data_IF_446740781331
#
_entry.id   IF_446740781331
#
_cell.length_a   1.000
_cell.length_b   1.000
_cell.length_c   1.000
_cell.angle_alpha   90.00
_cell.angle_beta   90.00
_cell.angle_gamma   90.00
#
_symmetry.space_group_name_H-M   'P 1'
#
loop_
_entity.id
_entity.type
_entity.pdbx_description
1 polymer ?
#
# COMPACT_ATOMS: atom_id res chain seq x y z
N UNK A 1 -18.71 2.27 3.00
CA UNK A 1 -18.00 3.86 2.04
C UNK A 1 -18.54 4.63 0.93
N UNK A 2 -18.56 3.96 -0.54
CA UNK A 2 -19.00 4.58 -1.65
C UNK A 2 -20.38 5.25 -0.93
N UNK A 3 -21.41 4.57 -0.65
CA UNK A 3 -22.66 5.33 -0.02
C UNK A 3 -22.39 6.88 0.55
N UNK A 4 -21.08 6.80 1.22
CA UNK A 4 -20.80 8.36 1.70
C UNK A 4 -20.21 9.29 0.91
N UNK A 5 -20.45 8.85 -0.68
CA UNK A 5 -20.07 9.71 -1.84
C UNK A 5 -18.77 10.71 -1.55
N UNK A 6 -17.69 9.98 -1.27
CA UNK A 6 -16.33 10.76 -1.03
C UNK A 6 -15.60 10.95 -2.18
N UNK A 7 -15.47 12.15 -2.20
CA UNK A 7 -14.12 13.02 -3.04
C UNK A 7 -12.90 12.59 -3.43
N UNK A 8 -12.67 11.45 -2.29
CA UNK A 8 -10.87 10.78 -2.11
C UNK A 8 -11.08 9.57 -1.93
N UNK A 9 -10.60 8.80 -2.92
CA UNK A 9 -10.29 7.35 -2.13
C UNK A 9 -8.91 6.78 -2.00
N UNK A 10 -8.29 6.43 -0.52
CA UNK A 10 -7.05 6.01 -0.46
C UNK A 10 -7.64 4.11 -0.60
N UNK A 11 -6.87 3.38 -0.98
CA UNK A 11 -6.69 1.65 -1.11
C UNK A 11 -5.42 1.43 -0.43
N UNK A 12 -5.02 0.95 0.20
CA UNK A 12 -4.07 -0.16 1.36
C UNK A 12 -4.18 -1.16 1.86
N UNK A 13 -3.76 -2.16 1.38
CA UNK A 13 -3.55 -3.75 1.58
C UNK A 13 -2.78 -4.78 0.76
N UNK A 14 -2.60 -5.63 1.08
CA UNK A 14 -1.72 -6.78 0.39
C UNK A 14 -1.42 -7.65 1.56
N UNK A 15 -0.28 -6.73 3.16
CA UNK A 15 0.44 -7.76 3.77
C UNK A 15 -0.54 -9.09 4.33
N UNK A 16 -1.61 -8.93 4.52
CA UNK A 16 -2.58 -10.24 4.68
C UNK A 16 -2.79 -11.05 3.64
N UNK A 17 -3.29 -10.56 2.52
CA UNK A 17 -3.35 -11.24 1.20
C UNK A 17 -1.87 -12.51 0.93
N UNK A 18 -0.77 -11.36 0.91
CA UNK A 18 0.82 -12.13 1.54
C UNK A 18 0.52 -12.99 2.26
N UNK A 19 0.25 -12.90 3.33
CA UNK A 19 0.61 -13.85 4.22
C UNK A 19 -0.09 -15.08 4.46
N UNK A 20 -1.41 -14.50 3.65
CA UNK A 20 -2.77 -16.06 3.71
C UNK A 20 -2.55 -16.98 2.47
N UNK A 21 -1.70 -16.48 1.46
CA UNK A 21 -1.11 -16.90 0.18
C UNK A 21 -2.05 -16.76 -0.91
N UNK A 22 -2.60 -15.77 -1.08
CA UNK A 22 -3.49 -15.41 -1.88
C UNK A 22 -2.97 -15.27 -3.34
N UNK A 23 -3.86 -16.08 -4.11
CA UNK A 23 -3.15 -16.29 -5.65
C UNK A 23 -2.74 -14.75 -6.22
N UNK A 24 -1.81 -14.51 -6.75
CA UNK A 24 -1.47 -13.24 -7.26
C UNK A 24 -2.00 -12.77 -8.39
N UNK A 25 -2.85 -13.64 -9.24
CA UNK A 25 -3.40 -13.15 -10.56
C UNK A 25 -5.03 -12.91 -9.95
N UNK A 26 -5.25 -13.73 -8.86
CA UNK A 26 -6.70 -13.54 -8.24
C UNK A 26 -6.72 -12.01 -7.32
N UNK A 27 -5.43 -11.55 -6.69
CA UNK A 27 -5.27 -10.33 -5.97
C UNK A 27 -5.14 -9.72 -6.85
N UNK A 28 -4.42 -9.65 -8.35
CA UNK A 28 -4.62 -8.17 -9.65
C UNK A 28 -5.99 -8.09 -10.03
N UNK A 29 -6.93 -9.46 -9.98
CA UNK A 29 -8.23 -8.89 -10.56
C UNK A 29 -8.94 -8.26 -10.18
N UNK A 30 -8.83 -8.96 -8.82
CA UNK A 30 -9.98 -7.93 -7.64
C UNK A 30 -9.51 -6.78 -7.05
N UNK A 31 -8.59 -6.21 -7.35
CA UNK A 31 -7.56 -5.08 -7.53
C UNK A 31 -8.22 -4.49 -8.37
N UNK A 32 -8.50 -4.60 -9.41
CA UNK A 32 -8.71 -4.08 -10.69
C UNK A 32 -10.08 -3.76 -10.84
N UNK A 33 -10.84 -5.19 -10.37
CA UNK A 33 -12.59 -5.21 -10.45
C UNK A 33 -13.01 -4.04 -8.95
N UNK A 34 -12.08 -3.84 -7.99
CA UNK A 34 -12.82 -2.94 -6.99
C UNK A 34 -12.41 -1.63 -7.68
N UNK A 35 -10.95 -1.31 -8.11
CA UNK A 35 -10.56 0.22 -8.62
C UNK A 35 -11.97 0.85 -9.66
N UNK A 36 -12.54 -0.29 -10.56
CA UNK A 36 -12.96 0.20 -11.79
C UNK A 36 -14.68 0.01 -11.22
N UNK A 37 -15.09 -0.27 -10.28
CA UNK A 37 -16.41 -0.61 -9.10
C UNK A 37 -16.70 1.26 -8.74
N UNK A 38 -15.57 1.80 -7.88
CA UNK A 38 -15.14 3.20 -7.09
C UNK A 38 -15.43 4.08 -8.32
N UNK A 39 -14.33 4.18 -9.74
CA UNK A 39 -14.56 4.91 -10.41
C UNK A 39 -16.20 4.53 -11.24
N UNK A 40 -16.77 3.73 -11.14
CA UNK A 40 -18.50 3.51 -11.95
C UNK A 40 -19.47 3.78 -11.08
N UNK A 41 -19.32 4.40 -9.69
CA UNK A 41 -20.40 4.60 -8.77
C UNK A 41 -20.10 5.59 -8.06
N UNK A 42 -18.70 6.40 -8.38
CA UNK A 42 -18.20 7.97 -7.79
C UNK A 42 -17.72 8.82 -8.89
N UNK A 43 -17.65 10.19 -8.03
CA UNK A 43 -16.37 11.00 -9.10
C UNK A 43 -14.85 11.18 -8.48
N UNK A 44 -14.94 9.74 -7.85
CA UNK A 44 -13.87 10.11 -5.79
C UNK A 44 -12.55 10.22 -7.21
N UNK A 45 -11.27 10.94 -6.96
CA UNK A 45 -10.04 10.48 -6.78
C UNK A 45 -9.73 9.51 -6.50
N UNK A 46 -8.88 8.54 -6.94
CA UNK A 46 -8.26 7.48 -6.27
C UNK A 46 -6.67 7.22 -6.33
N UNK A 47 -6.34 6.73 -5.11
CA UNK A 47 -4.78 5.82 -5.02
C UNK A 47 -4.60 5.04 -4.47
N UNK A 48 -3.84 4.17 -4.71
CA UNK A 48 -3.52 2.92 -4.17
C UNK A 48 -1.70 2.73 -3.53
N UNK A 49 -1.81 2.46 -2.50
CA UNK A 49 -0.87 3.03 -1.38
C UNK A 49 -0.08 1.26 -1.01
N UNK A 50 1.25 1.27 -1.28
CA UNK A 50 1.87 0.04 -0.56
C UNK A 50 1.74 0.29 0.84
N UNK A 51 2.54 -1.07 1.61
CA UNK A 51 2.87 -0.94 3.13
C UNK A 51 4.45 -0.79 2.96
N UNK A 52 4.53 -0.37 4.60
CA UNK A 52 5.58 -0.78 5.03
C UNK A 52 6.83 -1.73 4.95
N UNK A 53 8.33 -1.88 5.13
CA UNK A 53 8.79 -3.06 5.05
C UNK A 53 8.58 -3.95 6.75
N UNK A 54 8.87 -5.35 6.37
CA UNK A 54 8.66 -6.21 7.53
C UNK A 54 9.80 -6.78 8.02
N UNK A 55 9.63 -6.98 9.23
CA UNK A 55 10.74 -7.61 9.56
C UNK A 55 11.87 -8.54 9.09
N UNK A 56 10.44 -9.67 9.23
CA UNK A 56 11.04 -10.88 8.21
C UNK A 56 11.16 -10.92 6.82
N UNK A 57 12.15 -11.09 6.32
CA UNK A 57 13.08 -11.06 4.63
C UNK A 57 12.09 -11.50 4.04
N UNK A 58 11.83 -12.85 4.08
CA UNK A 58 11.27 -13.83 3.06
C UNK A 58 9.55 -13.16 3.15
N UNK A 59 9.09 -12.89 4.36
CA UNK A 59 7.79 -11.98 4.46
C UNK A 59 7.87 -11.14 3.48
N UNK A 60 8.93 -10.04 3.76
CA UNK A 60 8.87 -8.57 2.90
C UNK A 60 8.82 -9.27 1.64
N UNK A 61 9.87 -10.11 0.85
CA UNK A 61 9.94 -10.52 -0.09
C UNK A 61 8.75 -11.13 -0.68
N UNK A 62 7.70 -11.71 0.51
CA UNK A 62 6.59 -11.97 -0.52
C UNK A 62 5.75 -11.03 -0.58
N UNK A 63 5.53 -9.99 0.39
CA UNK A 63 4.45 -8.76 0.17
C UNK A 63 4.84 -7.75 -0.61
N UNK A 64 6.37 -7.63 -1.50
CA UNK A 64 6.40 -7.02 -2.21
C UNK A 64 6.20 -7.79 -3.70
N UNK A 65 5.61 -8.52 -3.71
CA UNK A 65 4.66 -9.48 -5.17
C UNK A 65 3.60 -8.67 -5.05
N UNK A 66 2.77 -9.00 -3.81
CA UNK A 66 1.91 -7.97 -4.32
C UNK A 66 1.46 -6.71 -3.89
N UNK A 67 2.66 -5.82 -3.74
CA UNK A 67 2.69 -4.26 -4.15
C UNK A 67 3.24 -3.88 -5.07
N UNK A 68 3.77 -5.18 -6.30
CA UNK A 68 4.19 -5.31 -8.00
C UNK A 68 3.03 -5.34 -8.21
N UNK A 69 1.99 -6.31 -7.89
CA UNK A 69 0.26 -5.81 -8.34
C UNK A 69 -0.34 -4.75 -8.43
N UNK A 70 -0.22 -4.22 -7.29
CA UNK A 70 -0.69 -2.77 -6.75
C UNK A 70 -0.19 -1.93 -7.69
N UNK A 71 1.29 -1.78 -8.05
CA UNK A 71 1.77 -0.66 -9.26
C UNK A 71 1.18 -0.90 -10.37
N UNK A 72 1.49 -2.00 -11.11
CA UNK A 72 1.06 -2.55 -12.06
C UNK A 72 -0.51 -2.39 -12.50
N UNK A 73 -1.35 -2.74 -11.54
CA UNK A 73 -2.99 -2.10 -11.81
C UNK A 73 -3.55 -0.83 -11.46
N UNK A 74 -2.42 0.32 -10.82
CA UNK A 74 -2.64 1.47 -10.25
C UNK A 74 -2.40 2.27 -12.02
N UNK A 75 -1.51 1.54 -12.60
CA UNK A 75 -0.90 2.04 -13.78
C UNK A 75 -1.96 2.26 -15.44
N UNK A 76 -2.44 0.51 -15.41
CA UNK A 76 -3.23 0.14 -15.84
C UNK A 76 -4.81 0.56 -15.99
N UNK A 77 -5.23 1.17 -14.39
CA UNK A 77 -5.92 1.85 -14.21
C UNK A 77 -6.08 3.39 -14.73
N UNK A 78 -4.34 3.66 -14.57
CA UNK A 78 -4.44 4.94 -14.38
C UNK A 78 -4.32 5.97 -13.13
N UNK A 79 -4.62 5.63 -12.14
CA UNK A 79 -4.76 5.75 -10.76
C UNK A 79 -3.22 6.10 -10.43
N UNK A 80 -3.22 7.78 -8.87
CA UNK A 80 -2.17 7.53 -8.64
C UNK A 80 -1.89 6.17 -7.63
N UNK A 81 0.00 5.83 -7.51
CA UNK A 81 0.71 4.95 -6.78
C UNK A 81 1.33 5.58 -5.86
N UNK A 82 1.18 5.01 -4.58
CA UNK A 82 2.11 5.79 -3.54
C UNK A 82 3.23 4.85 -2.68
N UNK A 83 4.21 4.13 -3.14
CA UNK A 83 5.02 3.60 -2.95
C UNK A 83 5.82 3.33 -1.35
N UNK A 84 4.95 3.01 -0.23
CA UNK A 84 5.71 3.14 0.90
C UNK A 84 6.82 2.52 0.86
N UNK A 85 6.89 1.27 0.35
CA UNK A 85 7.60 0.46 0.78
C UNK A 85 8.85 0.77 0.61
N UNK A 86 9.31 1.38 -0.71
CA UNK A 86 10.63 1.80 -1.52
C UNK A 86 10.94 3.38 -0.56
N UNK A 87 9.88 4.38 0.07
CA UNK A 87 10.32 5.00 0.55
C UNK A 87 10.82 4.82 1.78
N UNK A 88 10.62 3.35 2.97
CA UNK A 88 10.86 3.09 3.80
C UNK A 88 12.11 2.52 3.32
N UNK A 89 12.46 1.45 2.32
CA UNK A 89 14.07 0.84 1.86
C UNK A 89 14.57 2.20 1.77
N UNK A 90 14.86 3.64 1.01
CA UNK A 90 15.52 4.24 1.31
C UNK A 90 15.93 4.94 2.26
N UNK A 91 14.31 5.28 3.26
CA UNK A 91 15.32 5.49 4.81
C UNK A 91 16.08 4.69 5.51
N UNK A 92 15.76 3.53 5.80
CA UNK A 92 16.85 2.50 5.99
C UNK A 92 17.67 2.04 5.19
N UNK A 93 18.16 2.55 4.17
CA UNK A 93 19.43 2.75 3.83
C UNK A 93 20.32 3.87 4.36
N UNK A 94 19.50 5.10 4.35
CA UNK A 94 19.99 6.58 4.93
C UNK A 94 20.23 5.90 6.57
N UNK A 95 20.40 5.09 7.35
CA UNK A 95 20.48 4.61 8.38
C UNK A 95 19.57 4.75 9.64
N UNK A 96 18.55 4.76 9.00
CA UNK A 96 16.96 4.69 10.38
C UNK A 96 16.69 3.07 9.90
N UNK A 97 16.80 2.62 11.56
CA UNK A 97 17.03 1.66 12.01
C UNK A 97 15.38 1.45 12.08
N UNK A 98 14.92 0.10 11.43
CA UNK A 98 13.40 -0.51 11.34
C UNK A 98 12.87 -0.77 12.64
N UNK A 99 12.89 -1.08 13.65
CA UNK A 99 12.80 -1.08 14.84
C UNK A 99 12.14 0.01 15.53
N UNK A 100 12.60 0.96 14.99
CA UNK A 100 12.40 2.23 15.40
C UNK A 100 11.25 2.76 14.65
N UNK A 101 10.44 2.57 13.38
CA UNK A 101 9.15 2.31 13.34
C UNK A 101 8.26 1.82 13.60
N UNK A 102 8.55 0.81 13.86
CA UNK A 102 7.45 -0.38 14.48
C UNK A 102 7.27 -0.47 15.68
N UNK A 103 5.87 -1.26 16.10
CA UNK A 103 5.87 -1.27 17.37
C UNK A 103 6.26 -2.47 17.70
N UNK A 104 6.83 -2.63 18.98
CA UNK A 104 7.84 -3.81 19.41
C UNK A 104 7.08 -5.27 19.12
N UNK A 105 7.76 -6.25 18.66
CA UNK A 105 6.62 -7.07 18.38
C UNK A 105 5.76 -7.41 17.72
N UNK A 106 5.36 -6.81 16.77
CA UNK A 106 4.28 -6.00 15.89
C UNK A 106 4.81 -5.86 14.50
N UNK A 107 4.90 -6.49 13.50
CA UNK A 107 5.24 -5.75 12.01
C UNK A 107 4.60 -4.37 11.66
N UNK A 108 3.50 -4.07 12.64
CA UNK A 108 2.91 -2.88 12.41
C UNK A 108 3.60 -2.11 12.78
N UNK A 109 3.29 -0.22 11.69
CA UNK A 109 4.05 1.10 11.82
C UNK A 109 3.77 1.45 13.07
N UNK A 110 4.65 2.14 13.74
CA UNK A 110 4.03 3.02 15.07
C UNK A 110 4.01 4.59 14.82
N UNK A 111 3.62 5.23 15.39
CA UNK A 111 3.48 6.40 15.14
C UNK A 111 4.67 7.66 13.84
N UNK A 112 5.80 7.36 14.46
CA UNK A 112 7.34 7.39 13.23
C UNK A 112 6.96 7.06 11.98
N UNK A 113 6.35 5.43 12.15
CA UNK A 113 6.12 5.03 10.83
C UNK A 113 5.07 5.47 10.06
N UNK A 114 4.06 5.79 10.83
CA UNK A 114 2.97 5.89 10.39
C UNK A 114 2.76 7.83 9.50
N UNK A 115 3.92 8.51 10.31
CA UNK A 115 4.29 9.78 9.81
C UNK A 115 5.13 9.94 8.01
N UNK A 116 5.49 8.30 7.69
CA UNK A 116 6.06 8.41 6.90
C UNK A 116 4.79 8.28 5.71
N UNK A 117 3.65 7.35 6.15
CA UNK A 117 2.48 7.45 4.87
C UNK A 117 2.23 8.76 5.18
N UNK A 118 1.89 9.77 6.13
CA UNK A 118 1.37 10.93 5.95
C UNK A 118 1.92 11.56 5.19
N UNK A 119 3.17 11.46 4.99
CA UNK A 119 4.09 12.74 4.55
C UNK A 119 3.70 12.36 2.96
N UNK A 120 3.87 11.12 3.00
CA UNK A 120 4.21 10.07 1.43
C UNK A 120 2.80 10.94 0.92
N UNK A 121 1.18 10.86 1.52
CA UNK A 121 0.25 10.86 0.94
C UNK A 121 0.22 12.46 0.60
N UNK A 122 0.83 13.30 1.53
CA UNK A 122 0.53 14.84 1.51
C UNK A 122 1.15 15.67 0.37
N UNK A 123 2.88 15.02 0.40
CA UNK A 123 3.07 14.90 -0.92
C UNK A 123 2.71 14.56 -2.38
N UNK A 124 1.48 14.07 -2.40
CA UNK A 124 0.40 13.99 -3.68
C UNK A 124 -0.04 15.75 -4.41
N UNK A 125 -0.31 16.16 -3.43
CA UNK A 125 -1.12 17.37 -3.60
C UNK A 125 -0.48 18.84 -3.18
#
# INVERSE_FOLDING_TARGET
VLSYNPDLVSINFGINDAMNGVNLNDFEKLLKELIQTIKNKTNSDIFVISSEVLEDEIADATARKYYDKLQKVSREEKVAFVDIHRIWQQKLREGIELSTLLIPGLDHPNEEGYKIFAKAIADLF
#
